data_IF_157585532217
#
_entry.id   IF_157585532217
#
_cell.length_a   1.000
_cell.length_b   1.000
_cell.length_c   1.000
_cell.angle_alpha   90.00
_cell.angle_beta   90.00
_cell.angle_gamma   90.00
#
_symmetry.space_group_name_H-M   'P 1'
#
loop_
_entity.id
_entity.type
_entity.pdbx_description
1 polymer ?
#
# COMPACT_ATOMS: atom_id res chain seq x y z
N UNK A 1 2.86 2.15 -3.34
CA UNK A 1 0.95 2.44 -4.10
C UNK A 1 0.16 1.68 -4.08
N UNK A 2 -0.94 1.96 -3.17
CA UNK A 2 -2.21 1.32 -3.56
C UNK A 2 -2.99 1.46 -4.89
N UNK A 3 -2.91 0.59 -5.90
CA UNK A 3 -3.77 0.20 -6.70
C UNK A 3 -4.90 -0.32 -6.71
N UNK A 4 -5.78 0.42 -7.49
CA UNK A 4 -7.29 -0.33 -8.23
C UNK A 4 -6.70 -0.20 -9.66
N UNK A 5 -7.23 -1.75 -10.10
CA UNK A 5 -6.95 -2.31 -11.52
C UNK A 5 -5.93 -1.18 -12.36
N UNK A 6 -4.95 -1.60 -12.08
CA UNK A 6 -3.17 -0.78 -11.52
C UNK A 6 -3.27 0.89 -12.19
N UNK A 7 -4.50 1.60 -11.90
CA UNK A 7 -4.44 2.77 -11.40
C UNK A 7 -4.40 3.31 -10.14
N UNK A 8 -3.18 4.16 -9.83
CA UNK A 8 -3.05 4.95 -8.40
C UNK A 8 -4.16 5.24 -7.61
N UNK A 9 -4.25 4.98 -6.41
CA UNK A 9 -5.36 4.77 -5.71
C UNK A 9 -4.61 5.86 -4.40
N UNK A 10 -3.46 5.46 -3.58
CA UNK A 10 -2.78 5.93 -2.47
C UNK A 10 -1.32 5.38 -2.80
N UNK A 11 -0.79 6.65 -1.94
CA UNK A 11 0.90 6.79 -2.17
C UNK A 11 1.74 6.59 -0.41
N UNK A 12 2.75 6.29 0.12
CA UNK A 12 3.06 6.39 1.24
C UNK A 12 4.44 6.37 1.14
N UNK A 13 5.54 7.86 0.96
CA UNK A 13 6.62 8.03 0.32
C UNK A 13 6.96 8.53 1.81
N UNK A 14 8.42 7.82 1.96
CA UNK A 14 9.32 7.74 2.76
C UNK A 14 10.77 8.38 2.26
N UNK A 15 11.36 9.15 2.72
CA UNK A 15 13.02 9.72 2.47
C UNK A 15 13.62 9.23 3.40
N UNK A 16 15.00 8.59 3.16
CA UNK A 16 16.03 8.15 3.84
C UNK A 16 17.66 8.63 3.33
N UNK A 17 18.02 8.51 4.53
CA UNK A 17 19.40 9.10 4.53
C UNK A 17 20.44 7.70 4.00
N UNK A 18 21.24 8.81 2.61
CA UNK A 18 21.48 7.97 1.86
C UNK A 18 22.69 6.92 2.70
N UNK A 19 23.27 5.54 1.94
CA UNK A 19 23.63 4.71 2.43
C UNK A 19 23.34 4.11 4.45
N UNK A 20 22.27 4.45 4.97
CA UNK A 20 22.33 3.82 6.29
C UNK A 20 20.96 2.87 6.01
N UNK A 21 21.23 1.76 6.71
CA UNK A 21 19.92 1.18 6.36
C UNK A 21 19.17 1.52 7.25
N UNK A 22 17.92 1.52 7.32
CA UNK A 22 16.87 2.20 8.04
C UNK A 22 15.28 1.37 7.89
N UNK A 23 15.10 1.13 9.23
CA UNK A 23 13.94 0.44 9.61
C UNK A 23 12.63 1.68 9.75
N UNK A 24 11.99 1.75 8.38
CA UNK A 24 10.74 2.09 8.57
C UNK A 24 9.48 1.62 8.50
N UNK A 25 8.64 1.88 9.33
CA UNK A 25 6.88 1.02 8.53
C UNK A 25 6.24 2.40 7.72
N UNK A 26 5.55 1.97 6.82
CA UNK A 26 4.85 3.25 5.80
C UNK A 26 3.41 2.36 5.68
N UNK A 27 2.36 3.57 6.37
CA UNK A 27 1.14 2.96 6.28
C UNK A 27 0.43 3.90 5.91
N UNK A 28 -0.78 3.60 5.00
CA UNK A 28 -1.74 4.54 4.57
C UNK A 28 -2.60 4.12 4.47
N UNK A 29 -3.97 4.38 4.47
CA UNK A 29 -5.30 3.66 4.28
C UNK A 29 -6.17 5.23 3.70
N UNK A 30 -7.21 4.73 3.06
CA UNK A 30 -8.57 5.58 2.35
C UNK A 30 -9.51 4.79 2.25
N UNK A 31 -10.55 5.57 1.94
CA UNK A 31 -12.14 4.25 1.59
C UNK A 31 -12.18 5.32 -0.24
N UNK A 32 -12.40 4.19 -0.82
CA UNK A 32 -13.17 4.36 -2.56
C UNK A 32 -14.57 3.61 -2.54
N UNK A 33 -15.14 3.73 -3.89
CA UNK A 33 -16.39 2.55 -4.43
C UNK A 33 -15.68 1.94 -4.77
N UNK A 34 -16.55 0.70 -5.00
CA UNK A 34 -15.66 -0.58 -5.77
C UNK A 34 -16.34 -1.42 -6.32
N UNK A 35 -16.43 -1.53 -7.53
CA UNK A 35 -17.66 -2.99 -8.51
C UNK A 35 -16.69 -3.74 -8.41
N UNK A 36 -17.76 -4.99 -8.74
CA UNK A 36 -17.35 -6.21 -8.29
C UNK A 36 -16.37 -6.97 -9.41
N UNK A 37 -15.35 -7.34 -8.93
CA UNK A 37 -14.25 -7.90 -9.76
C UNK A 37 -12.91 -6.54 -10.09
N UNK A 38 -13.04 -5.62 -9.75
CA UNK A 38 -11.89 -4.98 -9.24
C UNK A 38 -10.80 -5.33 -8.60
N UNK A 39 -9.38 -5.09 -9.00
CA UNK A 39 -7.95 -5.45 -8.28
C UNK A 39 -7.78 -4.77 -7.33
N UNK A 40 -7.07 -4.71 -6.13
CA UNK A 40 -6.44 -4.18 -5.14
C UNK A 40 -5.02 -4.67 -4.96
N UNK A 41 -3.96 -4.10 -5.22
CA UNK A 41 -2.96 -4.38 -5.11
C UNK A 41 -1.83 -3.63 -4.43
N UNK A 42 -0.55 -3.61 -4.02
CA UNK A 42 0.59 -2.79 -3.32
C UNK A 42 1.31 -3.19 -4.41
N UNK A 43 2.00 -1.82 -4.89
CA UNK A 43 3.11 -1.82 -5.84
C UNK A 43 4.24 -0.99 -5.07
N UNK A 44 5.25 -1.69 -5.08
CA UNK A 44 6.41 -0.85 -4.76
C UNK A 44 7.26 0.04 -5.67
N UNK A 45 7.26 1.55 -5.71
CA UNK A 45 7.24 2.26 -6.61
C UNK A 45 9.05 2.04 -6.92
N UNK A 46 9.92 1.84 -5.96
CA UNK A 46 11.14 2.21 -6.35
C UNK A 46 11.77 0.30 -6.56
N UNK A 47 12.51 0.24 -6.84
CA UNK A 47 13.16 -0.98 -7.02
C UNK A 47 13.95 -1.75 -6.58
N UNK A 48 14.96 -0.74 -5.44
CA UNK A 48 15.84 -1.50 -4.61
C UNK A 48 15.38 -0.89 -3.23
N UNK A 49 13.86 -1.35 -3.20
CA UNK A 49 13.21 -1.53 -1.70
C UNK A 49 13.02 -2.57 -1.22
N UNK A 50 14.12 -2.89 -0.36
CA UNK A 50 14.12 -3.81 0.70
C UNK A 50 13.21 -4.25 1.91
N UNK A 51 12.08 -4.95 1.89
CA UNK A 51 10.77 -4.96 2.71
C UNK A 51 11.36 -5.97 3.31
N UNK A 52 10.77 -5.84 5.11
CA UNK A 52 10.70 -7.12 5.91
C UNK A 52 9.30 -7.31 5.75
N UNK A 53 8.98 -8.73 5.39
CA UNK A 53 7.61 -9.06 5.58
C UNK A 53 7.15 -9.81 6.66
N UNK A 54 7.46 -9.31 7.67
CA UNK A 54 6.93 -9.80 9.24
C UNK A 54 5.33 -9.42 9.16
N UNK A 55 4.76 -10.40 9.95
CA UNK A 55 3.29 -10.22 10.07
C UNK A 55 2.80 -9.18 10.86
N UNK A 56 3.65 -8.66 11.91
CA UNK A 56 3.77 -7.34 12.58
C UNK A 56 3.74 -5.91 12.00
N UNK A 57 4.61 -6.49 10.97
CA UNK A 57 4.98 -4.98 10.50
C UNK A 57 4.77 -4.58 8.50
N UNK A 58 4.15 -5.62 7.99
CA UNK A 58 4.03 -5.82 6.86
C UNK A 58 2.95 -6.36 6.62
N UNK A 59 1.76 -5.61 6.51
CA UNK A 59 -0.25 -5.96 6.47
C UNK A 59 -0.63 -5.58 5.02
N UNK A 60 -1.84 -6.00 4.66
CA UNK A 60 -2.76 -5.46 3.34
C UNK A 60 -3.58 -5.90 3.59
N UNK A 61 -4.95 -5.18 4.13
CA UNK A 61 -6.33 -5.32 4.01
C UNK A 61 -7.63 -4.43 3.49
N UNK A 62 -9.06 -4.42 3.81
CA UNK A 62 -9.86 -4.21 3.81
C UNK A 62 -10.84 -4.80 4.55
N UNK A 63 -11.96 -3.64 4.25
CA UNK A 63 -13.29 -3.55 5.06
C UNK A 63 -14.64 -3.32 4.28
N UNK A 64 -15.35 -3.80 3.49
CA UNK A 64 -16.57 -3.36 3.24
C UNK A 64 -17.38 -2.67 4.09
N UNK A 65 -18.09 -1.29 3.98
CA UNK A 65 -18.34 -0.64 4.78
C UNK A 65 -20.23 -1.25 4.71
N UNK A 66 -20.44 -1.24 3.31
CA UNK A 66 -21.83 -1.68 2.98
C UNK A 66 -22.29 -1.53 1.27
N UNK A 67 -23.57 -1.13 1.01
CA UNK A 67 -23.56 -1.11 0.04
C UNK A 67 -23.31 0.17 -0.64
N UNK A 68 -22.92 0.71 -1.85
CA UNK A 68 -22.83 1.75 -2.33
C UNK A 68 -23.81 2.84 -2.81
N UNK A 69 -23.72 4.37 -2.83
CA UNK A 69 -25.05 4.99 -2.95
C UNK A 69 -25.50 4.45 -4.26
#
# INVERSE_FOLDING_TARGET
EVLVDDKPFLQCTRSIENRKSKFNTCYTAGVCLLRARQKIAVKMTYEDTVVNMSKHTTFFGAVRLGESP
#
